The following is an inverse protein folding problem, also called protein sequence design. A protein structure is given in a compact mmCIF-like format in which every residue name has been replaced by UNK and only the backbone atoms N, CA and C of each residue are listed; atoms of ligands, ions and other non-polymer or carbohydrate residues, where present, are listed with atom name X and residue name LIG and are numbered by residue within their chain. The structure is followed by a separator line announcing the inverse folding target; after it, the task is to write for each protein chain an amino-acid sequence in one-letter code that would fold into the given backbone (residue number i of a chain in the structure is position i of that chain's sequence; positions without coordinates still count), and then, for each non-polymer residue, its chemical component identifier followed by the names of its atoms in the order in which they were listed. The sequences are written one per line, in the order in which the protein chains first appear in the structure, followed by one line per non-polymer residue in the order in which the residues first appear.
data_IF_082880909496
#
_entry.id   IF_082880909496
#
_cell.length_a   1.000
_cell.length_b   1.000
_cell.length_c   1.000
_cell.angle_alpha   90.00
_cell.angle_beta   90.00
_cell.angle_gamma   90.00
#
_symmetry.space_group_name_H-M   'P 1'
#
loop_
_entity.id
_entity.type
_entity.pdbx_description
1 polymer ?
#
# COMPACT_ATOMS: atom_id res chain seq x y z
N UNK A 1 23.51 -35.16 15.94
CA UNK A 1 22.42 -34.01 15.14
C UNK A 1 20.73 -34.42 15.66
N UNK A 2 20.17 -32.59 15.89
CA UNK A 2 18.71 -32.90 16.26
C UNK A 2 18.51 -33.10 15.45
N UNK A 3 16.80 -33.82 15.66
CA UNK A 3 15.78 -33.95 14.88
C UNK A 3 15.36 -32.36 13.72
N UNK A 4 14.89 -32.63 12.37
CA UNK A 4 14.77 -32.15 11.61
C UNK A 4 12.97 -31.42 12.49
N UNK A 5 12.92 -30.41 12.71
CA UNK A 5 11.76 -29.54 12.61
C UNK A 5 10.66 -28.75 12.09
N UNK A 6 9.67 -29.17 12.18
CA UNK A 6 8.50 -28.48 10.80
C UNK A 6 7.90 -27.62 11.48
N UNK A 7 7.87 -26.01 11.18
CA UNK A 7 6.84 -25.32 11.45
C UNK A 7 6.10 -24.90 9.92
N UNK A 8 4.61 -24.78 10.31
CA UNK A 8 3.29 -24.77 9.11
C UNK A 8 3.47 -26.26 8.83
N UNK A 9 2.55 -26.27 7.10
CA UNK A 9 1.95 -27.64 6.99
C UNK A 9 2.27 -27.34 4.76
N UNK A 10 2.83 -28.16 4.20
CA UNK A 10 3.30 -27.93 3.29
C UNK A 10 1.90 -27.72 1.89
N UNK A 11 0.42 -27.99 2.69
CA UNK A 11 -1.02 -27.52 2.35
C UNK A 11 -1.58 -26.47 2.92
N UNK A 12 -0.69 -26.12 3.81
CA UNK A 12 -1.40 -24.79 4.66
C UNK A 12 -1.73 -23.63 3.87
N UNK A 13 -2.29 -22.80 4.58
CA UNK A 13 -2.07 -21.06 4.18
C UNK A 13 -0.45 -20.87 4.56
N UNK A 14 -0.30 -19.79 3.64
CA UNK A 14 0.97 -19.29 4.00
C UNK A 14 1.20 -18.24 5.04
N UNK A 15 2.23 -18.52 5.85
CA UNK A 15 2.67 -18.03 7.19
C UNK A 15 2.61 -16.69 7.21
N UNK A 16 1.87 -15.99 7.64
CA UNK A 16 1.99 -14.49 8.18
C UNK A 16 3.10 -14.01 9.08
N UNK A 17 3.08 -15.28 10.36
CA UNK A 17 3.57 -14.74 11.57
C UNK A 17 4.85 -16.37 11.90
N UNK A 18 6.01 -15.60 12.24
CA UNK A 18 6.80 -17.18 13.17
C UNK A 18 7.71 -16.93 13.95
N UNK A 19 7.89 -17.68 15.38
CA UNK A 19 8.28 -17.39 16.18
C UNK A 19 9.06 -18.54 16.63
N UNK A 20 10.61 -18.37 17.04
CA UNK A 20 11.52 -19.67 17.05
C UNK A 20 12.39 -19.67 18.40
N UNK A 21 12.57 -20.42 19.05
CA UNK A 21 13.75 -20.06 20.39
C UNK A 21 14.69 -22.31 20.10
N UNK A 22 15.71 -21.80 20.59
CA UNK A 22 16.69 -23.10 21.32
C UNK A 22 16.35 -23.31 22.81
N UNK A 23 16.24 -24.23 22.99
CA UNK A 23 15.91 -24.94 24.89
C UNK A 23 16.94 -25.73 24.82
N UNK A 24 17.45 -26.18 26.33
CA UNK A 24 17.79 -27.44 26.64
C UNK A 24 19.49 -27.65 25.85
N UNK A 25 20.27 -26.70 25.74
CA UNK A 25 21.55 -26.41 25.03
C UNK A 25 22.33 -25.86 26.05
N UNK A 26 23.40 -26.61 26.10
CA UNK A 26 24.50 -27.00 27.06
C UNK A 26 26.14 -25.55 26.38
N UNK A 27 25.49 -24.81 25.57
CA UNK A 27 26.09 -23.78 25.52
C UNK A 27 25.31 -22.36 25.09
N UNK A 28 25.73 -21.38 25.34
CA UNK A 28 25.46 -19.53 25.85
C UNK A 28 25.05 -18.95 24.50
N UNK A 29 23.90 -18.46 23.74
CA UNK A 29 23.41 -18.06 22.66
C UNK A 29 22.00 -17.79 22.57
N UNK A 30 21.60 -17.66 21.32
CA UNK A 30 20.19 -17.47 21.08
C UNK A 30 19.93 -17.81 19.39
N UNK A 31 19.22 -18.34 19.28
CA UNK A 31 18.27 -18.23 17.98
C UNK A 31 17.90 -16.82 17.09
N UNK A 32 18.39 -16.14 16.61
CA UNK A 32 18.25 -15.15 15.80
C UNK A 32 17.47 -15.19 14.11
N UNK A 33 16.09 -14.40 13.96
CA UNK A 33 15.74 -14.80 12.92
C UNK A 33 15.35 -13.67 12.23
N UNK A 34 14.86 -13.26 11.03
CA UNK A 34 14.45 -12.59 10.13
C UNK A 34 13.57 -13.00 9.04
N UNK A 35 12.97 -12.00 8.17
CA UNK A 35 11.89 -12.08 7.14
C UNK A 35 12.16 -11.33 5.96
N UNK A 36 12.01 -11.80 4.62
CA UNK A 36 11.65 -10.94 3.75
C UNK A 36 10.05 -11.35 3.77
N UNK A 37 8.92 -10.28 4.04
CA UNK A 37 7.03 -9.91 3.69
C UNK A 37 6.99 -9.43 2.81
N UNK A 38 5.64 -9.47 2.43
CA UNK A 38 5.15 -8.96 1.06
C UNK A 38 5.12 -7.83 1.50
N UNK A 39 5.06 -6.76 0.61
CA UNK A 39 4.63 -5.58 0.82
C UNK A 39 5.46 -4.89 1.90
N UNK A 40 6.17 -5.29 2.42
CA UNK A 40 6.98 -4.56 3.68
C UNK A 40 8.52 -5.00 3.54
N UNK A 41 8.77 -5.90 2.49
CA UNK A 41 10.40 -6.40 2.12
C UNK A 41 10.84 -6.99 3.26
N UNK A 42 12.31 -6.37 3.19
CA UNK A 42 13.27 -7.29 3.99
C UNK A 42 13.10 -6.55 5.75
N UNK A 43 13.12 -7.30 6.99
CA UNK A 43 13.10 -7.35 8.10
C UNK A 43 14.27 -6.43 8.07
N UNK A 44 14.61 -5.40 8.83
CA UNK A 44 16.05 -4.48 9.03
C UNK A 44 17.21 -4.95 10.15
N UNK A 45 15.52 -5.51 11.38
CA UNK A 45 16.74 -5.99 12.71
C UNK A 45 16.11 -7.75 12.59
N UNK A 46 17.14 -8.33 13.18
CA UNK A 46 17.18 -9.65 13.68
C UNK A 46 16.50 -9.85 15.26
N UNK A 47 15.51 -10.32 15.30
CA UNK A 47 14.69 -10.66 15.85
C UNK A 47 15.13 -12.17 17.10
N UNK A 48 15.17 -11.84 17.88
CA UNK A 48 15.94 -13.30 19.08
C UNK A 48 14.76 -14.22 19.97
N UNK A 49 14.62 -15.65 20.28
CA UNK A 49 14.09 -16.42 20.74
C UNK A 49 12.41 -15.79 21.40
N UNK A 50 11.86 -16.20 20.60
CA UNK A 50 10.48 -16.33 20.70
C UNK A 50 9.62 -14.80 20.25
N UNK A 51 10.25 -13.81 20.34
CA UNK A 51 9.54 -12.91 19.52
C UNK A 51 9.45 -13.06 18.28
N UNK A 52 7.67 -12.93 18.34
CA UNK A 52 7.12 -13.25 16.79
C UNK A 52 7.45 -12.28 15.67
N UNK A 53 7.74 -12.38 14.54
CA UNK A 53 8.41 -11.91 13.36
C UNK A 53 7.12 -10.71 12.97
N UNK A 54 5.68 -11.09 13.18
CA UNK A 54 4.91 -10.33 13.11
C UNK A 54 3.96 -9.97 14.33
N UNK A 55 4.26 -8.73 15.13
CA UNK A 55 3.89 -8.24 16.59
C UNK A 55 3.07 -7.40 16.21
N UNK A 56 2.70 -7.05 14.99
CA UNK A 56 1.30 -5.79 14.87
C UNK A 56 0.14 -6.12 14.12
N UNK A 57 0.45 -7.75 13.88
CA UNK A 57 -1.23 -8.48 13.20
C UNK A 57 -1.24 -7.78 11.95
N UNK A 58 -0.51 -7.22 11.20
CA UNK A 58 -0.72 -7.05 9.99
C UNK A 58 -1.26 -7.73 9.00
N UNK A 59 -0.60 -9.20 8.86
CA UNK A 59 -1.34 -10.24 8.25
C UNK A 59 -0.57 -10.38 7.11
N UNK A 60 0.67 -9.71 6.75
CA UNK A 60 1.55 -9.83 5.94
C UNK A 60 2.10 -11.21 5.31
N UNK A 61 2.13 -11.86 4.46
CA UNK A 61 2.98 -12.72 4.20
C UNK A 61 3.99 -13.09 3.92
N UNK A 62 4.94 -14.29 4.74
CA UNK A 62 6.28 -14.73 4.67
C UNK A 62 7.02 -15.06 3.30
N UNK A 63 7.42 -14.19 2.64
CA UNK A 63 8.14 -14.34 1.16
C UNK A 63 9.53 -15.80 1.66
N UNK A 64 10.61 -14.83 2.33
CA UNK A 64 11.32 -15.59 2.58
C UNK A 64 12.09 -15.35 3.79
N UNK A 65 12.66 -16.48 4.47
CA UNK A 65 12.92 -16.40 6.40
C UNK A 65 14.57 -16.90 6.51
N UNK A 66 15.25 -15.98 7.44
CA UNK A 66 16.63 -16.26 7.56
C UNK A 66 16.84 -16.76 9.02
N UNK A 67 17.30 -17.60 9.38
CA UNK A 67 18.05 -18.02 10.74
C UNK A 67 19.47 -18.32 10.64
N UNK A 68 19.95 -17.39 12.14
CA UNK A 68 21.40 -17.34 12.65
C UNK A 68 21.13 -17.84 14.13
N UNK A 69 22.63 -18.53 14.52
CA UNK A 69 23.53 -18.34 16.24
C UNK A 69 23.65 -17.61 16.21
N UNK A 70 23.72 -17.47 17.75
CA UNK A 70 24.36 -16.48 18.35
C UNK A 70 25.52 -16.99 19.52
N UNK A 71 26.54 -16.40 19.94
CA UNK A 71 27.16 -16.45 20.58
C UNK A 71 27.95 -17.64 20.80
N UNK A 72 28.62 -18.67 22.35
CA UNK A 72 29.06 -20.27 21.50
C UNK A 72 28.09 -20.71 21.13
N UNK A 73 26.85 -21.22 21.05
CA UNK A 73 26.40 -22.05 20.44
C UNK A 73 26.19 -22.09 18.57
N UNK A 74 26.56 -20.47 18.27
CA UNK A 74 26.99 -20.76 16.90
C UNK A 74 28.52 -21.00 16.29
N UNK A 75 29.33 -20.97 17.69
CA UNK A 75 30.36 -21.74 17.80
C UNK A 75 30.79 -23.26 17.35
N UNK A 76 29.80 -24.08 17.73
CA UNK A 76 29.67 -24.92 18.16
C UNK A 76 28.67 -25.42 17.05
N UNK A 77 27.93 -25.25 16.33
CA UNK A 77 26.61 -25.61 15.82
C UNK A 77 25.77 -24.84 14.31
N UNK A 78 25.71 -25.15 13.62
CA UNK A 78 25.16 -24.23 12.26
C UNK A 78 23.37 -24.70 12.64
N UNK A 79 22.91 -23.45 11.63
CA UNK A 79 21.33 -23.64 12.05
C UNK A 79 21.31 -24.02 10.67
N UNK A 80 20.77 -25.08 9.98
CA UNK A 80 20.32 -25.33 8.88
C UNK A 80 18.73 -25.13 8.90
N UNK A 81 18.60 -24.74 7.40
CA UNK A 81 16.37 -25.15 7.49
C UNK A 81 16.57 -24.66 6.10
N UNK A 82 14.93 -24.81 5.79
CA UNK A 82 14.68 -24.69 3.98
C UNK A 82 13.17 -24.34 4.29
N UNK A 83 12.67 -23.89 3.53
CA UNK A 83 11.31 -23.37 3.17
C UNK A 83 10.42 -24.24 2.12
N UNK A 84 9.21 -24.39 2.60
CA UNK A 84 8.23 -24.87 1.58
C UNK A 84 7.45 -23.14 1.31
N UNK A 85 7.93 -23.52 -0.33
CA UNK A 85 6.85 -22.34 -1.19
C UNK A 85 5.53 -22.57 -1.57
N UNK A 86 4.64 -21.86 -1.45
CA UNK A 86 3.65 -22.60 -2.13
C UNK A 86 3.24 -22.77 -3.40
N UNK A 87 3.90 -22.64 -4.47
CA UNK A 87 3.98 -22.86 -5.54
C UNK A 87 5.01 -23.70 -6.40
N UNK A 88 6.05 -24.11 -4.91
CA UNK A 88 6.86 -24.23 -5.58
C UNK A 88 7.62 -25.60 -5.17
N UNK A 89 6.74 -25.82 -3.88
CA UNK A 89 7.32 -26.92 -2.88
C UNK A 89 8.76 -26.64 -2.22
N UNK A 90 9.29 -27.65 -1.74
CA UNK A 90 10.76 -27.45 -0.65
C UNK A 90 11.80 -27.40 -1.75
N UNK A 91 12.05 -25.70 -1.29
CA UNK A 91 13.41 -25.36 -1.81
C UNK A 91 14.74 -26.34 -1.46
N UNK A 92 15.72 -25.64 -1.44
CA UNK A 92 17.41 -26.22 -0.94
C UNK A 92 17.26 -25.60 0.17
N UNK A 93 18.37 -26.63 1.11
CA UNK A 93 18.59 -26.41 2.17
C UNK A 93 19.61 -25.17 2.30
N UNK A 94 19.51 -24.31 3.22
CA UNK A 94 20.49 -23.30 3.70
C UNK A 94 20.71 -22.92 4.68
N UNK A 95 21.80 -21.96 5.14
CA UNK A 95 21.97 -22.00 7.23
C UNK A 95 22.78 -20.72 7.39
N UNK A 96 22.54 -20.40 8.28
CA UNK A 96 23.74 -19.31 9.17
C UNK A 96 23.10 -17.59 8.36
N UNK A 97 22.13 -17.62 8.13
CA UNK A 97 21.71 -16.26 7.53
C UNK A 97 21.66 -15.69 6.13
N UNK A 98 21.59 -16.78 5.51
CA UNK A 98 21.13 -16.76 3.94
C UNK A 98 19.66 -16.97 3.82
N UNK A 99 19.05 -16.52 3.30
CA UNK A 99 17.47 -16.19 2.98
C UNK A 99 16.73 -18.07 2.80
N UNK A 100 16.35 -18.32 3.02
CA UNK A 100 15.46 -19.18 2.29
C UNK A 100 13.97 -18.78 1.88
N UNK A 101 13.46 -18.80 0.48
CA UNK A 101 12.04 -18.28 0.18
C UNK A 101 12.42 -17.90 -0.96
N UNK A 102 11.88 -16.62 -1.49
CA UNK A 102 11.62 -16.07 -2.60
C UNK A 102 11.58 -14.74 -2.30
N UNK A 103 12.16 -13.73 -3.36
CA UNK A 103 12.61 -12.07 -2.75
C UNK A 103 11.30 -12.17 -3.07
N UNK A 104 10.13 -12.59 -4.25
CA UNK A 104 8.88 -11.89 -4.88
C UNK A 104 8.17 -13.01 -5.57
N UNK A 105 7.08 -12.87 -5.95
CA UNK A 105 6.38 -13.30 -6.78
C UNK A 105 4.87 -13.78 -5.91
N UNK A 106 4.18 -14.46 -6.70
CA UNK A 106 2.74 -14.90 -6.03
C UNK A 106 2.62 -15.98 -4.88
N UNK A 107 3.59 -16.50 -4.87
CA UNK A 107 3.74 -17.86 -3.72
C UNK A 107 4.20 -17.31 -2.40
N UNK A 108 4.28 -17.72 -1.18
CA UNK A 108 5.05 -17.62 -0.22
C UNK A 108 5.26 -18.94 0.87
N UNK A 109 5.70 -18.48 1.82
CA UNK A 109 6.34 -19.55 3.16
C UNK A 109 5.25 -20.26 3.30
N UNK A 110 4.85 -21.52 3.38
CA UNK A 110 3.64 -22.06 4.18
C UNK A 110 4.44 -23.21 5.08
N UNK A 111 5.67 -23.61 5.21
CA UNK A 111 6.33 -24.53 5.93
C UNK A 111 7.67 -24.07 6.05
N UNK A 112 8.31 -24.63 6.97
CA UNK A 112 9.83 -24.10 7.19
C UNK A 112 10.56 -25.44 7.91
N UNK A 113 11.35 -26.16 7.33
CA UNK A 113 12.18 -27.14 8.07
C UNK A 113 13.36 -26.42 8.75
N UNK A 114 14.02 -26.66 9.95
CA UNK A 114 15.11 -26.30 10.55
C UNK A 114 16.13 -27.79 11.63
N UNK A 115 16.92 -27.58 11.41
CA UNK A 115 17.43 -28.47 12.01
C UNK A 115 19.47 -28.03 12.91
N UNK A 116 19.40 -28.45 13.94
CA UNK A 116 21.19 -27.82 14.09
C UNK A 116 21.88 -29.01 13.86
N UNK A 117 23.27 -28.55 13.53
CA UNK A 117 24.06 -29.44 12.85
C UNK A 117 25.13 -29.05 13.61
N UNK A 118 25.92 -30.20 14.45
CA UNK A 118 27.23 -29.73 14.25
C UNK A 118 28.20 -29.42 13.09
N UNK A 119 29.23 -28.50 13.84
CA UNK A 119 30.16 -27.37 12.40
C UNK A 119 30.84 -28.37 12.33
N UNK A 120 31.01 -28.52 10.92
CA UNK A 120 31.69 -29.51 9.76
C UNK A 120 31.38 -31.04 9.47
N UNK A 121 30.21 -31.14 9.90
CA UNK A 121 28.83 -32.38 9.66
C UNK A 121 28.46 -32.04 8.26
N UNK A 122 27.56 -33.27 7.80
CA UNK A 122 27.25 -33.28 6.41
C UNK A 122 26.06 -32.24 5.96
N UNK A 123 25.89 -31.43 5.06
CA UNK A 123 24.47 -31.36 4.56
C UNK A 123 23.48 -31.56 5.02
N UNK A 124 21.98 -31.35 5.62
CA UNK A 124 20.95 -32.04 5.66
C UNK A 124 19.98 -32.65 4.50
N UNK A 125 20.57 -31.96 3.78
CA UNK A 125 19.77 -32.57 2.12
C UNK A 125 20.75 -31.44 0.81
N UNK A 126 19.74 -31.74 -0.26
CA UNK A 126 20.28 -30.81 -1.36
C UNK A 126 20.23 -29.39 -1.14
N UNK A 127 21.19 -28.41 -1.46
CA UNK A 127 20.97 -27.16 -1.50
C UNK A 127 20.79 -26.04 -2.18
N UNK A 128 20.48 -26.87 -3.87
CA UNK A 128 20.64 -26.13 -4.45
C UNK A 128 18.89 -25.24 -4.66
N UNK A 129 19.37 -23.84 -5.19
CA UNK A 129 17.52 -23.78 -5.14
C UNK A 129 16.96 -22.66 -4.02
N UNK A 130 17.89 -23.04 -2.47
CA UNK A 130 17.55 -22.66 -1.23
C UNK A 130 16.64 -20.69 -1.48
N UNK A 131 17.11 -20.35 -2.54
CA UNK A 131 16.54 -18.71 -2.24
C UNK A 131 16.79 -18.17 -3.55
N UNK A 132 15.11 -17.83 -4.52
CA UNK A 132 14.79 -17.33 -5.38
C UNK A 132 14.81 -15.77 -5.85
N UNK A 133 15.93 -15.29 -6.53
CA UNK A 133 15.58 -13.72 -6.44
C UNK A 133 15.19 -13.95 -7.91
N UNK A 134 13.97 -12.82 -7.95
CA UNK A 134 13.23 -12.77 -8.71
C UNK A 134 13.41 -11.04 -9.28
N UNK A 135 14.70 -10.47 -8.79
CA UNK A 135 14.65 -9.35 -8.95
C UNK A 135 15.31 -8.70 -10.43
N UNK A 136 15.18 -9.99 -11.24
CA UNK A 136 15.70 -9.47 -12.74
C UNK A 136 14.51 -9.88 -13.63
N UNK A 137 13.56 -10.09 -13.20
CA UNK A 137 12.20 -9.93 -14.29
C UNK A 137 11.66 -8.79 -14.15
N UNK A 138 11.00 -8.92 -15.49
CA UNK A 138 10.37 -7.32 -15.42
C UNK A 138 9.28 -6.51 -13.97
N UNK A 139 9.65 -5.25 -13.97
CA UNK A 139 8.69 -5.17 -13.21
C UNK A 139 7.44 -5.31 -12.98
N UNK A 140 6.86 -5.70 -12.07
CA UNK A 140 4.49 -5.77 -11.63
C UNK A 140 4.41 -5.08 -10.45
N UNK A 141 3.41 -4.96 -10.67
CA UNK A 141 2.53 -4.29 -9.62
C UNK A 141 1.87 -5.48 -8.60
N UNK A 142 2.31 -5.14 -7.16
CA UNK A 142 1.52 -6.21 -5.94
C UNK A 142 0.39 -4.84 -5.76
N UNK A 143 -0.73 -5.76 -5.19
CA UNK A 143 -1.81 -4.95 -4.96
C UNK A 143 -2.66 -5.90 -3.53
N UNK A 144 -3.24 -5.03 -2.98
CA UNK A 144 -4.16 -5.06 -1.93
C UNK A 144 -4.78 -4.21 -1.67
N UNK A 145 -6.13 -4.49 -1.16
CA UNK A 145 -7.40 -3.40 -0.90
C UNK A 145 -8.35 -4.02 0.41
N UNK A 146 -8.31 -3.40 1.39
CA UNK A 146 -9.65 -3.83 2.88
C UNK A 146 -11.35 -2.93 2.04
N UNK A 147 -11.75 -3.87 1.82
CA UNK A 147 -13.37 -3.36 1.74
C UNK A 147 -13.80 -3.30 2.95
N UNK A 148 -14.88 -2.18 2.68
CA UNK A 148 -16.05 -2.30 3.60
C UNK A 148 -16.79 -3.73 3.40
N UNK A 149 -16.85 -4.04 5.02
CA UNK A 149 -17.74 -5.44 5.24
C UNK A 149 -17.19 -6.71 4.46
N UNK A 150 -15.90 -6.96 4.17
CA UNK A 150 -15.05 -7.87 3.54
C UNK A 150 -13.98 -7.92 3.84
N UNK A 151 -13.11 -7.22 4.65
CA UNK A 151 -11.92 -7.28 4.95
C UNK A 151 -10.68 -6.81 3.72
N UNK A 152 -9.84 -7.25 4.48
CA UNK A 152 -8.37 -7.03 3.35
C UNK A 152 -8.99 -8.53 2.29
N UNK A 153 -8.96 -8.53 1.15
CA UNK A 153 -9.05 -9.27 -0.06
C UNK A 153 -7.53 -9.91 -0.58
N UNK A 154 -7.38 -11.17 -1.30
CA UNK A 154 -6.51 -11.62 -1.45
C UNK A 154 -5.76 -10.43 -2.45
N UNK A 155 -3.83 -10.72 -2.27
CA UNK A 155 -3.17 -9.59 -2.68
C UNK A 155 -3.25 -10.20 -4.27
N UNK A 156 -3.00 -9.23 -5.18
CA UNK A 156 -2.62 -9.33 -6.32
C UNK A 156 -1.30 -9.18 -7.10
N UNK A 157 -1.34 -10.27 -7.90
CA UNK A 157 0.09 -9.51 -8.74
C UNK A 157 0.07 -9.48 -9.87
N UNK A 158 0.16 -8.60 -10.83
CA UNK A 158 0.09 -8.18 -12.41
C UNK A 158 0.97 -7.79 -13.00
N UNK A 159 1.05 -7.75 -14.29
CA UNK A 159 2.56 -7.55 -14.88
C UNK A 159 2.56 -5.76 -14.96
N UNK A 160 2.03 -5.31 -15.41
CA UNK A 160 1.99 -4.13 -15.93
C UNK A 160 0.46 -2.96 -15.20
N UNK A 161 -0.42 -3.71 -14.88
CA UNK A 161 -1.50 -3.27 -14.14
C UNK A 161 -2.12 -4.14 -13.20
N UNK A 162 -3.08 -3.42 -12.08
CA UNK A 162 -4.01 -4.09 -11.30
C UNK A 162 -5.12 -3.52 -11.16
N UNK A 163 -6.61 -3.88 -11.34
CA UNK A 163 -7.38 -3.72 -10.85
C UNK A 163 -7.58 -4.63 -9.12
N UNK A 164 -7.87 -3.63 -8.43
CA UNK A 164 -8.26 -3.57 -6.86
C UNK A 164 -9.77 -3.12 -6.03
N UNK A 165 -10.56 -3.71 -5.85
CA UNK A 165 -11.59 -3.48 -5.41
C UNK A 165 -12.73 -4.30 -5.68
N UNK A 166 -13.92 -3.28 -6.05
CA UNK A 166 -15.48 -3.96 -6.27
C UNK A 166 -16.25 -2.80 -6.77
N UNK A 167 -16.69 -2.69 -8.13
CA UNK A 167 -17.55 -1.88 -8.88
C UNK A 167 -19.03 -2.57 -8.72
N UNK A 168 -19.94 -1.54 -8.49
CA UNK A 168 -21.48 -2.00 -8.73
C UNK A 168 -22.01 -2.66 -7.31
N UNK A 169 -21.65 -2.39 -6.15
CA UNK A 169 -22.04 -3.04 -4.77
C UNK A 169 -21.63 -2.12 -3.91
N UNK A 170 -21.81 -0.95 -4.32
CA UNK A 170 -21.43 -0.06 -3.03
C UNK A 170 -20.95 0.16 -1.68
N UNK A 171 -19.43 -0.72 -2.43
CA UNK A 171 -18.65 -0.76 -0.82
C UNK A 171 -17.42 -0.23 -1.22
N UNK A 172 -17.26 0.48 0.37
CA UNK A 172 -15.77 1.36 0.14
C UNK A 172 -14.58 0.99 0.00
N UNK A 173 -13.39 1.13 -0.68
CA UNK A 173 -12.45 1.18 -0.43
C UNK A 173 -12.13 1.80 1.18
N UNK A 174 -11.18 0.87 2.41
CA UNK A 174 -10.71 1.38 3.54
C UNK A 174 -9.81 1.44 3.66
N UNK A 175 -8.82 0.75 2.75
CA UNK A 175 -7.49 0.35 2.82
C UNK A 175 -6.63 -0.13 1.55
N UNK A 176 -5.94 0.87 1.07
CA UNK A 176 -4.93 0.43 -0.01
C UNK A 176 -3.51 -0.54 0.33
N UNK A 177 -2.96 -1.19 -0.31
CA UNK A 177 -1.80 -1.88 0.26
C UNK A 177 -0.73 -1.63 -1.29
N UNK A 178 0.28 -1.31 -1.97
CA UNK A 178 1.13 -1.60 -3.26
C UNK A 178 2.25 -2.22 -2.78
N UNK A 179 2.69 -2.19 -3.83
CA UNK A 179 4.12 -3.07 -3.84
C UNK A 179 4.55 -3.05 -5.10
N UNK A 180 6.10 -3.47 -5.33
CA UNK A 180 6.98 -3.67 -6.56
C UNK A 180 7.62 -4.96 -6.23
N UNK A 181 7.47 -5.63 -7.33
CA UNK A 181 8.45 -6.68 -7.54
C UNK A 181 9.17 -6.72 -8.86
N UNK A 182 10.13 -7.69 -9.50
CA UNK A 182 11.48 -7.81 -10.10
C UNK A 182 11.83 -6.08 -9.99
N UNK A 183 11.92 -5.49 -9.45
CA UNK A 183 12.82 -4.07 -8.89
C UNK A 183 14.08 -4.33 -8.28
N UNK A 184 15.15 -3.28 -8.56
CA UNK A 184 16.29 -2.94 -7.83
C UNK A 184 15.41 -2.54 -6.36
N UNK A 185 16.19 -3.13 -5.22
CA UNK A 185 16.45 -2.99 -3.94
C UNK A 185 15.95 -1.12 -3.00
N UNK A 186 16.45 -0.56 -4.57
CA UNK A 186 16.33 1.26 -3.83
C UNK A 186 15.24 1.87 -4.55
N UNK A 187 14.14 0.64 -5.21
CA UNK A 187 12.99 0.98 -5.93
C UNK A 187 11.95 0.81 -5.14
N UNK A 188 10.89 1.80 -4.88
CA UNK A 188 9.82 1.58 -4.06
C UNK A 188 8.64 2.36 -4.91
N UNK A 189 7.34 2.37 -4.41
CA UNK A 189 6.30 2.79 -4.67
C UNK A 189 5.64 3.24 -3.37
N UNK A 190 4.96 4.31 -3.68
CA UNK A 190 4.37 5.36 -2.20
C UNK A 190 2.90 5.34 -2.64
N UNK A 191 2.21 5.81 -1.28
CA UNK A 191 0.43 5.83 -0.98
C UNK A 191 0.28 6.57 -0.49
N UNK A 192 -0.73 8.12 -0.46
CA UNK A 192 -1.07 8.61 0.05
C UNK A 192 -2.45 8.78 0.00
N UNK A 193 -3.56 8.11 0.78
CA UNK A 193 -5.16 8.81 0.76
C UNK A 193 -5.53 9.51 1.12
N UNK A 194 -6.92 10.27 1.01
CA UNK A 194 -7.46 11.31 1.45
C UNK A 194 -8.63 10.14 1.99
N UNK A 195 -8.56 10.31 3.56
CA UNK A 195 -9.70 9.51 3.67
C UNK A 195 -10.59 10.68 4.36
N UNK A 196 -12.38 10.29 4.34
CA UNK A 196 -13.35 10.65 4.74
C UNK A 196 -13.56 11.24 6.23
N UNK A 197 -13.52 12.19 6.35
CA UNK A 197 -13.50 13.23 8.05
C UNK A 197 -12.43 12.81 8.09
N UNK A 198 -11.28 12.58 7.61
CA UNK A 198 -9.59 12.88 8.14
C UNK A 198 -9.24 13.80 7.12
N UNK A 199 -9.09 13.27 6.26
CA UNK A 199 -8.37 14.17 4.94
C UNK A 199 -7.14 13.21 4.47
N UNK A 200 -6.03 13.87 3.98
CA UNK A 200 -5.22 13.55 3.55
C UNK A 200 -3.76 13.21 4.16
N UNK A 201 -4.08 11.85 4.59
CA UNK A 201 -2.22 10.69 4.80
C UNK A 201 -1.50 11.52 4.45
N UNK A 202 -0.36 11.30 5.43
CA UNK A 202 1.38 11.11 4.68
C UNK A 202 1.15 10.17 3.41
N UNK A 203 2.28 10.22 2.88
CA UNK A 203 2.57 9.00 2.03
C UNK A 203 3.46 8.10 2.43
N UNK A 204 3.24 6.30 2.52
CA UNK A 204 4.19 5.63 3.09
C UNK A 204 4.44 5.04 2.33
N UNK A 205 5.92 4.29 2.19
CA UNK A 205 6.56 2.98 1.26
C UNK A 205 7.14 1.98 1.41
N UNK A 206 7.08 1.75 3.13
CA UNK A 206 7.46 0.52 3.76
C UNK A 206 6.53 0.43 5.22
N UNK A 207 5.51 -0.74 5.32
CA UNK A 207 4.48 -1.16 4.10
C UNK A 207 3.64 0.33 2.96
N UNK A 208 3.91 0.48 1.76
CA UNK A 208 3.19 0.86 1.14
C UNK A 208 1.19 1.07 1.29
N UNK A 209 1.13 2.14 2.30
CA UNK A 209 -0.18 2.07 3.24
C UNK A 209 -0.72 2.98 3.02
N UNK A 210 -2.02 3.71 2.57
CA UNK A 210 -3.01 4.35 2.56
C UNK A 210 -5.01 4.08 3.14
N UNK A 211 -5.23 4.77 3.84
CA UNK A 211 -6.66 4.31 4.32
C UNK A 211 -6.90 4.30 6.15
N UNK A 212 -7.69 3.44 6.12
CA UNK A 212 -7.83 3.00 7.39
C UNK A 212 -8.52 1.68 7.82
N UNK A 213 -7.97 0.93 8.80
CA UNK A 213 -8.51 -0.27 9.08
C UNK A 213 -9.24 -0.57 10.29
N UNK A 214 -10.50 -0.91 10.06
CA UNK A 214 -11.42 -0.74 11.41
C UNK A 214 -11.74 0.23 12.12
N UNK A 215 -11.85 1.44 11.38
CA UNK A 215 -12.47 2.87 11.83
C UNK A 215 -13.83 3.15 10.77
N UNK A 216 -14.13 2.34 9.81
CA UNK A 216 -15.28 2.11 9.07
C UNK A 216 -15.40 4.12 8.51
N UNK A 217 -14.04 4.01 7.67
CA UNK A 217 -13.59 5.40 6.83
C UNK A 217 -13.35 4.97 5.20
N UNK A 218 -14.23 5.68 4.70
CA UNK A 218 -13.82 5.51 3.61
C UNK A 218 -12.78 6.07 2.94
N UNK A 219 -11.81 5.64 2.05
CA UNK A 219 -11.02 6.50 0.62
C UNK A 219 -11.77 7.30 0.19
N UNK A 220 -11.32 8.13 -0.14
CA UNK A 220 -12.11 9.11 -1.62
C UNK A 220 -11.05 9.50 -1.95
N UNK A 221 -10.07 9.50 -2.15
CA UNK A 221 -8.91 10.05 -2.96
C UNK A 221 -7.58 9.43 -2.88
N UNK A 222 -6.85 9.39 -3.75
CA UNK A 222 -5.43 8.55 -3.52
C UNK A 222 -4.12 9.27 -4.28
N UNK A 223 -3.08 9.24 -3.84
CA UNK A 223 -1.81 9.80 -4.69
C UNK A 223 -0.93 8.41 -4.67
N UNK A 224 -0.18 8.32 -5.44
CA UNK A 224 0.86 7.23 -6.01
C UNK A 224 2.15 7.71 -6.61
N UNK A 225 2.80 7.30 -6.11
CA UNK A 225 4.08 7.65 -6.81
C UNK A 225 5.34 6.27 -6.77
N UNK A 226 6.11 6.53 -7.64
CA UNK A 226 7.11 5.62 -7.73
C UNK A 226 8.72 6.23 -6.84
N UNK A 227 9.24 5.92 -6.24
CA UNK A 227 10.47 6.08 -6.10
C UNK A 227 11.52 5.27 -6.67
N UNK A 228 13.29 6.01 -6.46
CA UNK A 228 14.06 5.41 -6.59
C UNK A 228 14.36 5.22 -7.66
N UNK A 229 14.86 3.75 -8.70
CA UNK A 229 15.43 3.13 -9.78
C UNK A 229 14.03 3.30 -10.74
N UNK A 230 13.46 2.54 -9.70
CA UNK A 230 12.45 2.21 -11.21
C UNK A 230 11.49 3.55 -11.52
N UNK A 231 11.59 4.88 -10.91
CA UNK A 231 10.93 6.09 -11.42
C UNK A 231 11.93 6.35 -12.74
N UNK A 232 12.65 6.32 -13.02
CA UNK A 232 13.83 6.91 -14.24
C UNK A 232 13.39 5.73 -15.12
N UNK A 233 12.75 4.87 -15.33
CA UNK A 233 12.11 4.02 -16.77
C UNK A 233 10.71 3.79 -16.81
N UNK A 234 10.22 4.14 -15.74
CA UNK A 234 8.43 4.21 -15.65
C UNK A 234 7.86 5.00 -14.89
N UNK A 235 6.81 5.28 -15.49
CA UNK A 235 5.63 6.44 -15.02
C UNK A 235 4.28 5.08 -13.84
N UNK A 236 3.81 5.58 -13.09
CA UNK A 236 2.39 4.67 -12.51
C UNK A 236 1.46 5.78 -12.40
N UNK A 237 0.28 5.25 -13.57
CA UNK A 237 -0.82 5.79 -13.56
C UNK A 237 -1.61 5.09 -12.86
N UNK A 238 -2.75 5.81 -12.04
CA UNK A 238 -4.28 5.58 -11.62
C UNK A 238 -5.34 5.99 -11.73
N UNK A 239 -6.60 5.29 -11.76
CA UNK A 239 -7.59 5.96 -11.93
C UNK A 239 -8.46 5.48 -11.02
N UNK A 240 -9.26 5.77 -10.40
CA UNK A 240 -10.12 5.49 -9.13
C UNK A 240 -11.82 5.33 -9.57
N UNK A 241 -12.59 4.08 -9.25
CA UNK A 241 -14.18 4.27 -9.83
C UNK A 241 -15.11 4.66 -8.33
N UNK A 242 -15.55 5.63 -8.55
CA UNK A 242 -16.20 6.58 -7.12
C UNK A 242 -17.50 6.36 -7.79
N UNK A 243 -18.31 6.31 -6.14
CA UNK A 243 -19.65 5.81 -6.35
C UNK A 243 -20.42 6.89 -6.91
N UNK A 244 -21.65 5.87 -7.38
CA UNK A 244 -22.48 6.76 -8.41
C UNK A 244 -21.76 7.56 -9.49
N UNK A 245 -20.68 7.92 -9.83
CA UNK A 245 -19.72 8.38 -10.77
C UNK A 245 -19.07 7.20 -11.96
N UNK A 246 -18.81 6.42 -11.47
CA UNK A 246 -18.10 5.35 -12.37
C UNK A 246 -16.22 5.39 -12.31
N UNK A 247 -15.79 5.11 -13.32
CA UNK A 247 -14.37 5.28 -13.32
C UNK A 247 -13.98 6.93 -13.89
N UNK A 248 -12.88 7.46 -13.32
CA UNK A 248 -12.73 8.78 -13.63
C UNK A 248 -11.62 8.62 -14.63
N UNK A 249 -10.89 9.76 -15.05
CA UNK A 249 -9.73 9.61 -15.71
C UNK A 249 -8.11 9.23 -14.80
N UNK A 250 -7.49 9.54 -15.89
CA UNK A 250 -6.30 9.02 -15.04
C UNK A 250 -5.16 9.64 -14.56
N UNK A 251 -4.37 9.61 -13.35
CA UNK A 251 -3.93 10.26 -12.65
C UNK A 251 -2.52 10.23 -12.71
N UNK A 252 -1.03 10.44 -12.61
CA UNK A 252 0.57 10.10 -13.13
C UNK A 252 1.01 10.93 -11.47
N UNK A 253 2.23 9.66 -11.20
CA UNK A 253 2.98 10.23 -11.03
C UNK A 253 2.70 11.14 -9.53
N UNK A 254 1.89 10.71 -8.79
CA UNK A 254 1.35 11.76 -7.03
C UNK A 254 0.28 12.53 -7.48
N UNK A 255 0.11 12.65 -8.74
CA UNK A 255 -1.36 13.34 -8.75
C UNK A 255 -2.49 13.16 -7.94
N UNK A 256 -3.74 13.68 -8.09
CA UNK A 256 -4.81 13.30 -6.90
C UNK A 256 -5.64 12.57 -7.74
N UNK A 257 -6.01 11.11 -7.79
CA UNK A 257 -7.05 10.70 -8.26
C UNK A 257 -8.14 10.42 -7.10
N UNK A 258 -9.88 10.73 -7.73
CA UNK A 258 -10.68 10.45 -6.45
C UNK A 258 -11.33 11.50 -6.09
N UNK A 259 -11.91 11.55 -5.25
CA UNK A 259 -12.84 13.40 -4.93
C UNK A 259 -12.47 13.58 -3.59
N UNK A 260 -12.59 14.93 -3.56
CA UNK A 260 -12.47 15.64 -1.80
C UNK A 260 -13.97 16.94 -2.04
N UNK A 261 -14.14 16.65 -0.81
CA UNK A 261 -15.01 17.89 -0.60
C UNK A 261 -16.70 17.11 -0.84
N UNK A 262 -17.14 16.19 -1.53
CA UNK A 262 -18.05 15.44 -2.54
C UNK A 262 -18.57 14.36 -1.52
N UNK A 263 -17.94 14.20 -0.55
CA UNK A 263 -18.43 12.96 0.39
C UNK A 263 -18.63 11.91 -0.52
N UNK A 264 -18.15 11.68 -1.54
CA UNK A 264 -18.44 10.02 -2.23
C UNK A 264 -17.05 9.12 -2.03
N UNK A 265 -17.33 8.09 -2.21
CA UNK A 265 -16.46 7.07 -1.44
C UNK A 265 -15.63 6.14 -3.16
N UNK A 266 -14.02 6.09 -2.62
CA UNK A 266 -13.56 4.95 -3.65
C UNK A 266 -14.02 3.75 -3.72
N UNK A 267 -14.59 2.77 -4.91
CA UNK A 267 -14.84 1.57 -5.02
C UNK A 267 -14.32 0.70 -5.13
N UNK A 268 -13.14 1.11 -6.10
CA UNK A 268 -12.11 0.13 -6.58
C UNK A 268 -10.94 1.47 -7.10
N UNK A 269 -9.83 0.86 -7.85
CA UNK A 269 -8.78 1.48 -8.18
C UNK A 269 -8.32 0.50 -9.10
N UNK A 270 -7.54 1.69 -10.25
CA UNK A 270 -6.71 0.86 -11.01
C UNK A 270 -5.53 1.48 -11.30
N UNK A 271 -4.37 0.96 -11.75
CA UNK A 271 -2.97 1.38 -11.17
C UNK A 271 -2.09 0.37 -11.74
N UNK A 272 -1.12 1.21 -12.90
CA UNK A 272 -0.91 0.97 -14.42
C UNK A 272 0.95 1.14 -14.23
N UNK A 273 1.77 0.65 -14.27
CA UNK A 273 3.02 0.20 -14.18
C UNK A 273 3.47 1.02 -15.72
N UNK A 274 3.76 1.99 -16.43
CA UNK A 274 4.12 2.53 -18.22
C UNK A 274 5.31 2.93 -18.50
N UNK A 275 5.79 1.98 -19.49
CA UNK A 275 7.62 2.72 -19.66
C UNK A 275 7.25 4.51 -20.01
N UNK A 276 8.17 5.17 -19.67
CA UNK A 276 8.74 6.55 -20.13
C UNK A 276 8.06 6.76 -22.11
N UNK A 277 7.71 7.67 -22.49
CA UNK A 277 7.52 7.97 -23.20
C UNK A 277 5.76 7.18 -23.79
N UNK A 278 5.76 6.06 -23.03
CA UNK A 278 3.98 5.12 -23.41
C UNK A 278 3.20 6.57 -22.99
N UNK A 279 2.21 6.92 -23.25
CA UNK A 279 1.01 7.31 -22.89
C UNK A 279 0.01 6.41 -21.69
N UNK A 280 -1.17 7.94 -21.24
CA UNK A 280 -1.91 7.06 -20.43
C UNK A 280 -2.68 5.89 -20.90
N UNK A 281 -3.14 4.75 -20.35
CA UNK A 281 -3.51 3.78 -20.42
C UNK A 281 -4.81 4.04 -21.60
N UNK A 282 -5.29 5.11 -21.31
CA UNK A 282 -6.56 5.79 -21.81
C UNK A 282 -7.23 7.19 -21.37
N UNK A 283 -8.02 7.78 -22.59
CA UNK A 283 -8.14 9.23 -22.63
C UNK A 283 -8.52 9.34 -21.60
N UNK A 284 -8.54 10.90 -20.96
CA UNK A 284 -8.70 12.49 -21.11
C UNK A 284 -10.37 12.58 -20.20
N UNK A 285 -10.55 11.96 -19.35
CA UNK A 285 -11.64 12.70 -18.29
C UNK A 285 -11.03 12.57 -16.67
N UNK A 286 -11.38 13.88 -16.55
CA UNK A 286 -10.77 14.24 -14.87
C UNK A 286 -10.40 13.50 -14.19
N UNK A 287 -9.32 13.06 -13.72
CA UNK A 287 -8.92 12.24 -12.55
C UNK A 287 -9.24 12.56 -11.35
N UNK A 288 -9.53 13.62 -10.82
CA UNK A 288 -9.67 14.16 -10.19
C UNK A 288 -10.66 15.08 -9.49
N UNK A 289 -11.84 15.20 -8.53
CA UNK A 289 -12.89 15.91 -8.78
C UNK A 289 -13.40 16.44 -7.24
N UNK A 290 -13.09 17.68 -7.18
CA UNK A 290 -13.38 18.48 -5.72
C UNK A 290 -14.36 19.30 -5.86
N UNK A 291 -14.92 19.57 -4.28
CA UNK A 291 -16.10 20.12 -4.13
C UNK A 291 -16.02 21.71 -5.00
N UNK A 292 -17.21 22.31 -5.70
CA UNK A 292 -16.96 23.45 -6.21
C UNK A 292 -16.61 24.60 -5.42
N UNK A 293 -15.64 25.42 -5.64
CA UNK A 293 -15.50 26.83 -4.85
C UNK A 293 -15.95 27.52 -5.42
N UNK A 294 -17.06 27.84 -4.55
CA UNK A 294 -18.13 29.00 -4.86
C UNK A 294 -17.52 30.49 -4.32
N UNK A 295 -16.99 31.84 -4.87
CA UNK A 295 -16.40 32.33 -4.28
C UNK A 295 -17.55 33.95 -4.65
N UNK A 296 -17.59 34.88 -3.73
CA UNK A 296 -19.06 35.93 -3.59
C UNK A 296 -18.04 36.94 -2.65
N UNK A 297 -18.36 37.80 -3.80
CA UNK A 297 -18.10 39.48 -3.32
C UNK A 297 -19.48 40.16 -3.39
N UNK A 298 -19.52 41.18 -2.99
CA UNK A 298 -20.44 42.07 -2.40
C UNK A 298 -20.00 43.61 -2.84
N UNK A 299 -20.50 44.21 -3.11
CA UNK A 299 -20.37 46.03 -3.20
C UNK A 299 -21.65 46.30 -2.44
N UNK A 300 -21.12 47.03 -1.25
CA UNK A 300 -22.29 47.47 -0.33
C UNK A 300 -21.88 49.07 -0.35
N UNK A 301 -23.27 49.65 -0.07
CA UNK A 301 -23.71 50.92 -0.11
C UNK A 301 -22.43 51.79 1.00
N UNK A 302 -21.54 52.73 0.60
CA UNK A 302 -20.61 53.13 1.30
C UNK A 302 -19.76 52.56 1.52
N UNK A 303 -19.37 51.71 1.23
CA UNK A 303 -18.25 50.58 1.95
C UNK A 303 -17.49 50.08 0.03
N UNK A 304 -18.05 50.22 -0.60
CA UNK A 304 -17.60 49.63 -1.56
C UNK A 304 -17.57 48.04 -2.01
N UNK A 305 -16.70 47.07 -3.24
CA UNK A 305 -16.54 46.05 -2.45
C UNK A 305 -15.34 45.17 -1.26
N UNK A 306 -16.53 44.16 -0.75
CA UNK A 306 -15.50 43.57 0.29
C UNK A 306 -15.06 42.53 0.29
N UNK A 307 -14.03 42.08 1.44
CA UNK A 307 -13.15 41.02 0.73
C UNK A 307 -14.12 39.63 0.61
N UNK A 308 -13.63 38.54 -0.44
CA UNK A 308 -14.47 37.64 -0.82
C UNK A 308 -14.34 36.74 0.37
N UNK A 309 -16.05 35.81 -0.07
CA UNK A 309 -16.30 34.64 0.99
C UNK A 309 -16.40 33.54 0.39
N UNK A 310 -16.53 32.52 0.65
CA UNK A 310 -16.45 31.16 -0.40
C UNK A 310 -16.96 30.08 0.65
N UNK A 311 -17.57 28.98 0.08
CA UNK A 311 -18.83 27.95 0.57
C UNK A 311 -19.13 27.87 1.54
N UNK A 312 -20.62 29.05 1.53
CA UNK A 312 -21.17 29.11 2.41
C UNK A 312 -21.25 30.31 3.37
N UNK A 313 -19.95 31.01 3.60
CA UNK A 313 -19.66 32.43 3.62
C UNK A 313 -20.91 33.14 3.12
N UNK A 314 -20.94 34.15 4.47
CA UNK A 314 -21.97 35.30 4.17
C UNK A 314 -21.06 37.07 2.97
N UNK A 315 -21.82 37.02 2.22
CA UNK A 315 -21.26 38.34 1.57
C UNK A 315 -22.31 39.47 1.80
N UNK A 316 -22.08 40.48 2.16
CA UNK A 316 -22.93 41.79 2.51
C UNK A 316 -22.94 42.13 4.13
N UNK A 317 -23.56 42.75 4.70
CA UNK A 317 -23.78 42.98 6.10
C UNK A 317 -24.90 43.24 6.85
N UNK A 318 -25.25 42.42 7.81
CA UNK A 318 -26.56 42.37 8.74
C UNK A 318 -26.69 43.66 9.74
N UNK A 319 -27.43 44.08 9.60
CA UNK A 319 -27.80 45.01 10.89
C UNK A 319 -27.26 46.33 10.64
N UNK A 320 -27.15 46.53 9.30
CA UNK A 320 -26.48 47.85 9.19
C UNK A 320 -26.63 48.54 7.91
N UNK A 321 -27.85 48.66 7.78
CA UNK A 321 -29.28 49.43 7.08
C UNK A 321 -28.58 49.94 5.89
N UNK A 322 -27.47 48.92 5.04
CA UNK A 322 -26.79 48.90 3.99
C UNK A 322 -26.97 48.40 2.80
N UNK A 323 -27.30 48.63 1.31
CA UNK A 323 -27.60 47.89 0.38
C UNK A 323 -26.90 47.09 -0.46
N UNK A 324 -26.69 46.28 -0.59
CA UNK A 324 -26.27 45.63 -1.73
C UNK A 324 -26.39 45.92 -3.25
N UNK A 325 -25.37 46.85 -3.43
CA UNK A 325 -25.10 47.53 -5.21
C UNK A 325 -24.92 46.56 -6.06
N UNK A 326 -24.38 45.60 -5.89
CA UNK A 326 -23.30 44.67 -6.97
C UNK A 326 -22.58 43.35 -6.42
N UNK A 327 -23.23 42.43 -6.77
CA UNK A 327 -22.63 41.28 -6.66
C UNK A 327 -21.37 40.49 -7.82
N UNK A 328 -20.40 39.74 -7.05
CA UNK A 328 -19.64 39.18 -8.07
C UNK A 328 -19.56 37.74 -7.49
N UNK A 329 -20.01 36.64 -8.55
CA UNK A 329 -20.15 35.34 -8.07
C UNK A 329 -19.24 34.64 -9.23
N UNK A 330 -18.02 34.30 -8.46
CA UNK A 330 -17.12 32.97 -9.24
C UNK A 330 -17.09 31.68 -8.89
N UNK A 331 -17.23 30.51 -9.77
CA UNK A 331 -17.57 29.60 -9.39
C UNK A 331 -15.90 28.99 -10.07
N UNK A 332 -15.16 28.12 -9.04
CA UNK A 332 -14.18 26.96 -9.68
C UNK A 332 -14.38 25.84 -9.71
N UNK A 333 -14.53 24.80 -10.80
CA UNK A 333 -15.37 23.42 -10.83
C UNK A 333 -14.43 22.58 -11.57
N UNK A 334 -14.49 21.58 -11.51
CA UNK A 334 -13.23 20.71 -12.43
C UNK A 334 -14.64 19.73 -13.04
N UNK A 335 -15.87 20.04 -13.05
CA UNK A 335 -16.90 19.77 -13.89
C UNK A 335 -17.75 21.22 -14.88
N UNK A 336 -17.88 20.50 -15.49
CA UNK A 336 -18.69 21.55 -16.59
C UNK A 336 -20.09 21.53 -15.78
N UNK A 337 -20.43 23.13 -15.75
CA UNK A 337 -21.41 23.67 -15.10
C UNK A 337 -21.77 24.86 -15.01
N UNK A 338 -22.92 25.63 -14.53
CA UNK A 338 -23.30 26.86 -15.04
C UNK A 338 -23.40 27.61 -13.44
N UNK A 339 -23.76 28.59 -13.12
CA UNK A 339 -24.64 29.22 -11.65
C UNK A 339 -26.01 29.57 -12.39
N UNK A 340 -26.92 29.52 -12.49
CA UNK A 340 -28.30 30.64 -12.53
C UNK A 340 -28.13 31.33 -11.05
N UNK A 341 -28.70 32.90 -11.68
CA UNK A 341 -29.31 33.45 -10.56
C UNK A 341 -30.26 34.88 -10.98
N UNK A 342 -30.56 35.31 -9.98
CA UNK A 342 -31.49 35.89 -10.28
C UNK A 342 -31.21 37.43 -8.91
N UNK A 343 -31.38 38.71 -9.77
CA UNK A 343 -31.83 39.80 -8.80
C UNK A 343 -33.04 40.46 -8.90
N UNK A 344 -33.63 41.07 -8.06
CA UNK A 344 -34.82 41.87 -7.53
C UNK A 344 -34.40 42.82 -7.10
N UNK A 345 -34.28 44.35 -7.69
CA UNK A 345 -33.95 45.34 -7.23
C UNK A 345 -35.19 46.58 -7.49
N UNK A 346 -34.89 47.39 -5.85
CA UNK A 346 -36.42 48.11 -5.75
C UNK A 346 -36.22 49.11 -6.51
N UNK A 347 -36.91 50.17 -6.83
CA UNK A 347 -36.92 51.18 -7.94
C UNK A 347 -37.25 52.52 -6.34
#
# INVERSE_FOLDING_TARGET
SGGITTIGSESGDVLRSISASVSNMSADGSLRYRAIRQFAGEQASWLSDGVAIDNQNDGLQIKAIAFQLSGDLGQKYDVWYRSHDSNRGWLGWTKNGEYAGASSGSGGVNAVQVVLVKNGSNTPGNTADSYVDNSASSPRLLGQVHIANSGWLSARVAGSDVVLGSTGKSLSLQGIRLGLEGVSADSSISVAAHVANIGWQNASTAPSYGGTVGQSKAIQAVKIALNGKIADDYDVYYSVHVAGYGWLGWAKNGESAGTEGLSLQAESIKVALVKHGEGAPSSSALAYLNSPNLELKASISGSGWQGAVHNGGMAGTTGKSRSIQALSIKVSSPVSGGISYAAHVSN
#
